data_IF_124009671789
#
_entry.id   IF_124009671789
#
_cell.length_a   1.000
_cell.length_b   1.000
_cell.length_c   1.000
_cell.angle_alpha   90.00
_cell.angle_beta   90.00
_cell.angle_gamma   90.00
#
_symmetry.space_group_name_H-M   'P 1'
#
loop_
_entity.id
_entity.type
_entity.pdbx_description
1 polymer ?
#
# COMPACT_ATOMS: atom_id res chain seq x y z
N UNK A 1 5.66 7.95 -54.44
CA UNK A 1 5.57 6.85 -53.97
C UNK A 1 7.07 6.58 -53.20
N UNK A 2 7.58 7.01 -52.02
CA UNK A 2 9.00 6.37 -52.02
C UNK A 2 8.95 5.48 -50.83
N UNK A 3 9.16 4.27 -51.25
CA UNK A 3 9.21 3.51 -50.21
C UNK A 3 10.63 3.40 -49.71
N UNK A 4 10.34 3.87 -48.11
CA UNK A 4 11.35 3.37 -47.21
C UNK A 4 11.85 1.89 -47.24
N UNK A 5 12.89 1.70 -47.78
CA UNK A 5 13.44 0.11 -47.45
C UNK A 5 13.67 0.11 -46.17
N UNK A 6 12.94 -0.89 -45.53
CA UNK A 6 13.57 -1.10 -44.04
C UNK A 6 14.98 -1.80 -43.62
N UNK A 7 16.28 -1.27 -43.90
CA UNK A 7 17.63 -1.79 -43.56
C UNK A 7 17.28 -2.73 -42.37
N UNK A 8 17.29 -3.91 -43.23
CA UNK A 8 17.51 -5.10 -42.16
C UNK A 8 18.09 -5.60 -41.75
N UNK A 9 19.03 -4.66 -40.83
CA UNK A 9 20.33 -5.42 -39.83
C UNK A 9 20.35 -4.24 -38.76
N UNK A 10 19.41 -4.79 -37.37
CA UNK A 10 19.82 -4.20 -36.49
C UNK A 10 20.90 -4.42 -36.24
N UNK A 11 21.95 -3.16 -35.76
CA UNK A 11 22.85 -3.42 -35.37
C UNK A 11 22.94 -4.02 -34.01
N UNK A 12 24.30 -4.73 -33.80
CA UNK A 12 24.74 -5.25 -32.48
C UNK A 12 24.75 -4.19 -31.23
N UNK A 13 25.42 -2.79 -31.78
CA UNK A 13 25.50 -1.46 -30.26
C UNK A 13 24.35 -1.06 -30.53
N UNK A 14 23.13 -0.95 -31.53
CA UNK A 14 21.47 -0.65 -31.61
C UNK A 14 20.96 -1.50 -30.15
N UNK A 15 20.91 -2.99 -30.65
CA UNK A 15 20.65 -4.28 -29.37
C UNK A 15 21.20 -3.96 -28.41
N UNK A 16 22.38 -4.06 -28.14
CA UNK A 16 23.02 -3.39 -26.50
C UNK A 16 22.56 -2.72 -25.88
N UNK A 17 22.49 -1.32 -26.87
CA UNK A 17 21.90 0.14 -26.41
C UNK A 17 20.22 -0.06 -25.94
N UNK A 18 19.36 -0.90 -26.82
CA UNK A 18 17.84 -1.14 -26.20
C UNK A 18 18.31 -2.33 -25.06
N UNK A 19 19.09 -3.05 -24.68
CA UNK A 19 18.99 -4.37 -23.54
C UNK A 19 19.32 -3.27 -22.25
N UNK A 20 20.56 -2.75 -22.30
CA UNK A 20 21.09 -1.49 -21.38
C UNK A 20 19.49 -0.45 -21.01
N UNK A 21 19.02 -0.16 -21.78
CA UNK A 21 17.42 0.67 -21.78
C UNK A 21 16.72 0.13 -20.71
N UNK A 22 16.20 -1.01 -21.43
CA UNK A 22 15.46 -1.77 -20.97
C UNK A 22 15.87 -2.61 -19.15
N UNK A 23 17.39 -3.09 -19.30
CA UNK A 23 17.79 -2.99 -17.79
C UNK A 23 17.49 -2.30 -16.87
N UNK A 24 17.91 -1.20 -17.21
CA UNK A 24 17.87 0.30 -16.82
C UNK A 24 16.44 0.45 -15.94
N UNK A 25 15.54 0.37 -16.96
CA UNK A 25 13.63 0.74 -16.80
C UNK A 25 13.36 -0.23 -15.95
N UNK A 26 13.73 -1.70 -15.70
CA UNK A 26 13.18 -3.20 -15.26
C UNK A 26 14.16 -2.83 -13.61
N UNK A 27 15.55 -2.17 -13.42
CA UNK A 27 16.00 -1.91 -12.16
C UNK A 27 15.70 -0.83 -11.19
N UNK A 28 15.30 0.47 -12.22
CA UNK A 28 14.62 1.08 -11.54
C UNK A 28 13.17 1.32 -11.08
N UNK A 29 12.55 0.30 -11.99
CA UNK A 29 11.39 -0.16 -11.25
C UNK A 29 11.12 -1.42 -10.01
N UNK A 30 12.63 -1.78 -10.10
CA UNK A 30 12.38 -3.13 -9.15
C UNK A 30 12.88 -2.47 -7.87
N UNK A 31 13.82 -1.30 -7.55
CA UNK A 31 14.10 -0.49 -6.65
C UNK A 31 12.97 0.42 -6.08
N UNK A 32 12.37 0.80 -7.09
CA UNK A 32 11.00 1.77 -6.26
C UNK A 32 9.73 0.75 -5.39
N UNK A 33 9.81 -0.67 -5.76
CA UNK A 33 8.93 -1.73 -5.47
C UNK A 33 9.60 -2.10 -4.09
N UNK A 34 11.21 -2.37 -3.98
CA UNK A 34 12.01 -2.44 -2.72
C UNK A 34 11.62 -1.57 -2.06
N UNK A 35 11.31 0.02 -2.09
CA UNK A 35 11.20 1.19 -1.12
C UNK A 35 9.80 0.64 -0.46
N UNK A 36 8.82 0.59 -1.61
CA UNK A 36 7.50 0.95 -1.15
C UNK A 36 7.25 -0.89 -0.17
N UNK A 37 7.81 -2.14 -0.61
CA UNK A 37 7.69 -2.93 0.54
C UNK A 37 8.74 -2.31 2.07
N UNK A 38 9.23 -1.80 1.81
CA UNK A 38 10.20 -1.24 3.20
C UNK A 38 8.96 -0.43 4.03
N UNK A 39 8.07 0.50 3.58
CA UNK A 39 7.14 1.03 4.46
C UNK A 39 6.39 0.25 5.01
N UNK A 40 6.08 -0.75 3.96
CA UNK A 40 5.07 -1.89 4.74
C UNK A 40 5.34 -3.08 5.51
N UNK A 41 6.63 -3.23 5.36
CA UNK A 41 7.06 -4.11 6.60
C UNK A 41 7.04 -3.01 7.93
N UNK A 42 7.67 -1.50 8.06
CA UNK A 42 7.55 -0.92 8.82
C UNK A 42 6.12 -0.61 9.68
N UNK A 43 5.02 -0.52 9.00
CA UNK A 43 3.93 -0.13 9.08
C UNK A 43 3.52 -1.45 9.95
N UNK A 44 3.66 -2.82 9.29
CA UNK A 44 3.65 -3.86 9.54
C UNK A 44 3.81 -3.88 10.83
N UNK A 45 5.40 -3.72 11.08
CA UNK A 45 6.28 -4.24 12.48
C UNK A 45 5.66 -2.90 13.74
N UNK A 46 5.10 -1.97 13.34
CA UNK A 46 4.39 -0.57 14.17
C UNK A 46 2.73 -1.71 14.55
N UNK A 47 2.30 -2.32 14.02
CA UNK A 47 1.11 -2.29 14.06
C UNK A 47 0.64 -4.02 15.15
N UNK A 48 1.97 -4.55 15.08
CA UNK A 48 2.27 -5.86 15.26
C UNK A 48 2.87 -5.40 16.83
N UNK A 49 3.61 -4.42 17.18
CA UNK A 49 4.27 -4.44 18.84
C UNK A 49 2.94 -3.80 19.13
N UNK A 50 1.92 -2.75 18.71
CA UNK A 50 1.30 -1.81 19.18
C UNK A 50 -0.03 -3.47 19.88
N UNK A 51 -0.46 -4.63 19.11
CA UNK A 51 -1.53 -5.43 19.52
C UNK A 51 -0.89 -6.25 20.35
N UNK A 52 0.60 -6.44 20.79
CA UNK A 52 0.97 -7.11 21.63
C UNK A 52 1.21 -6.63 22.85
N UNK A 53 1.66 -5.06 22.50
CA UNK A 53 1.59 -3.85 24.19
C UNK A 53 0.22 -3.71 24.40
N UNK A 54 -0.75 -3.67 23.88
CA UNK A 54 -2.16 -3.51 24.25
C UNK A 54 -2.36 -4.95 25.23
N UNK A 55 -2.22 -5.91 25.03
CA UNK A 55 -2.10 -7.58 25.74
C UNK A 55 -2.91 -8.21 24.63
N UNK A 56 -3.85 -7.73 23.63
CA UNK A 56 -4.73 -8.00 22.50
C UNK A 56 -4.51 -9.34 21.98
N UNK A 57 -3.16 -9.81 22.44
CA UNK A 57 -2.87 -10.86 20.93
C UNK A 57 -3.47 -12.41 22.33
N UNK A 58 -4.07 -12.99 21.14
CA UNK A 58 -4.21 -14.48 22.21
C UNK A 58 -3.38 -15.42 21.54
N UNK A 59 -3.43 -15.62 20.20
CA UNK A 59 -2.56 -16.65 19.57
C UNK A 59 -1.70 -15.85 18.56
N UNK A 60 -0.37 -16.03 18.94
CA UNK A 60 0.53 -15.57 18.12
C UNK A 60 1.41 -17.10 17.29
N UNK A 61 1.08 -17.33 16.04
CA UNK A 61 2.31 -18.31 15.51
C UNK A 61 3.28 -17.99 14.67
N UNK A 62 4.54 -18.26 15.41
CA UNK A 62 5.74 -17.19 14.62
C UNK A 62 5.83 -17.91 13.45
N UNK A 63 6.45 -16.85 12.40
CA UNK A 63 6.37 -16.80 11.21
C UNK A 63 5.01 -16.98 10.40
N UNK A 64 4.00 -16.73 11.02
CA UNK A 64 2.78 -16.27 9.95
C UNK A 64 2.71 -14.99 9.98
N UNK A 65 2.11 -14.94 8.73
CA UNK A 65 1.06 -13.84 8.84
C UNK A 65 0.00 -13.13 9.58
N UNK A 66 -0.29 -14.26 10.54
CA UNK A 66 -1.41 -14.14 11.18
C UNK A 66 -1.59 -14.20 12.64
N UNK A 67 -2.40 -13.34 12.76
CA UNK A 67 -2.77 -13.14 14.49
C UNK A 67 -4.46 -13.61 15.20
N UNK A 68 -4.20 -13.62 16.03
CA UNK A 68 -5.81 -13.95 16.92
C UNK A 68 -5.64 -13.15 17.90
N UNK A 69 -7.04 -12.54 18.05
CA UNK A 69 -7.36 -11.58 19.26
C UNK A 69 -7.87 -11.74 20.45
N UNK A 70 -7.97 -11.18 21.99
CA UNK A 70 -8.66 -11.44 22.55
C UNK A 70 -10.56 -11.46 21.97
N UNK A 71 -10.66 -10.56 21.39
CA UNK A 71 -12.13 -9.96 21.26
C UNK A 71 -12.45 -10.93 19.77
N UNK A 72 -11.65 -11.91 19.47
CA UNK A 72 -12.17 -12.89 18.36
C UNK A 72 -11.68 -12.20 17.17
N UNK A 73 -11.23 -11.16 17.04
CA UNK A 73 -10.83 -10.32 15.96
C UNK A 73 -9.58 -11.34 15.20
N UNK A 74 -9.23 -11.30 14.21
CA UNK A 74 -8.23 -12.11 13.02
C UNK A 74 -7.27 -10.93 12.47
N UNK A 75 -6.23 -10.39 12.32
CA UNK A 75 -5.22 -9.78 11.43
C UNK A 75 -4.33 -10.58 10.75
N UNK A 76 -4.64 -10.15 9.62
CA UNK A 76 -3.68 -10.73 8.49
C UNK A 76 -2.71 -9.55 7.88
N UNK A 77 -1.36 -10.04 7.91
CA UNK A 77 -0.60 -8.74 7.02
C UNK A 77 -0.33 -9.93 5.73
N UNK A 78 -1.04 -9.40 4.40
CA UNK A 78 -0.87 -10.15 3.30
C UNK A 78 -0.19 -9.56 2.11
N UNK A 79 -0.14 -9.57 0.81
CA UNK A 79 -0.57 -8.22 -0.09
C UNK A 79 -1.33 -7.37 -0.52
N UNK A 80 -3.10 -8.00 -0.73
CA UNK A 80 -4.01 -7.48 -0.95
C UNK A 80 -5.28 -7.78 0.08
N UNK A 81 -5.24 -7.07 1.15
CA UNK A 81 -4.91 -5.81 1.65
C UNK A 81 -3.94 -5.66 2.28
N UNK A 82 -2.62 -4.68 2.40
CA UNK A 82 -1.56 -4.94 3.34
C UNK A 82 -1.77 -5.43 4.71
N UNK A 83 -2.79 -4.88 5.25
CA UNK A 83 -3.19 -5.47 6.73
C UNK A 83 -4.92 -5.65 6.85
N UNK A 84 -5.40 -6.46 6.90
CA UNK A 84 -6.74 -6.70 7.37
C UNK A 84 -7.33 -7.22 8.62
N UNK A 85 -8.21 -6.93 8.77
CA UNK A 85 -8.81 -6.94 10.03
C UNK A 85 -9.91 -7.65 10.23
N UNK A 86 -10.16 -9.04 10.25
CA UNK A 86 -11.63 -9.66 10.28
C UNK A 86 -12.05 -9.75 11.81
N UNK A 87 -13.86 -9.91 11.43
CA UNK A 87 -14.88 -10.45 12.29
C UNK A 87 -15.14 -11.31 11.50
N UNK A 88 -15.31 -12.68 12.38
CA UNK A 88 -16.17 -13.78 11.58
C UNK A 88 -16.24 -14.00 10.09
N UNK A 89 -15.10 -14.06 9.53
CA UNK A 89 -14.28 -14.05 7.83
C UNK A 89 -15.10 -12.93 7.37
N UNK A 90 -15.45 -12.01 7.78
CA UNK A 90 -15.67 -10.20 7.33
C UNK A 90 -14.48 -9.45 7.50
N UNK A 91 -14.18 -8.64 6.66
CA UNK A 91 -13.17 -7.40 6.95
C UNK A 91 -14.04 -6.67 7.64
N UNK A 92 -13.21 -6.24 8.65
CA UNK A 92 -13.84 -4.95 9.66
C UNK A 92 -13.07 -3.48 9.70
N UNK A 93 -11.71 -3.82 9.19
CA UNK A 93 -10.63 -3.05 8.84
C UNK A 93 -9.55 -3.31 7.69
N UNK A 94 -9.46 -2.38 7.32
CA UNK A 94 -8.25 -2.49 6.20
C UNK A 94 -7.39 -1.21 6.36
N UNK A 95 -6.21 -1.25 6.06
CA UNK A 95 -5.07 -0.83 5.54
C UNK A 95 -4.01 -1.27 4.38
N UNK A 96 -4.12 -0.05 3.82
CA UNK A 96 -3.35 -0.15 2.07
C UNK A 96 -1.96 0.94 2.58
N UNK A 97 -0.98 0.26 1.91
CA UNK A 97 0.17 1.55 1.89
C UNK A 97 0.17 1.66 0.44
N UNK A 98 0.55 2.62 0.15
CA UNK A 98 1.47 2.77 -1.08
C UNK A 98 2.85 4.07 -1.17
N UNK A 99 4.02 3.78 -1.40
CA UNK A 99 5.19 4.60 -1.44
C UNK A 99 5.69 4.76 -2.13
N UNK A 100 5.48 5.12 -3.51
CA UNK A 100 6.32 5.97 -4.17
C UNK A 100 6.95 6.83 -4.38
N UNK A 101 7.79 7.42 -4.68
CA UNK A 101 8.23 8.47 -4.43
C UNK A 101 8.70 9.81 -5.23
N UNK A 102 8.29 9.23 -6.24
CA UNK A 102 8.60 10.57 -7.14
C UNK A 102 6.99 11.28 -7.23
N UNK A 103 6.52 11.90 -8.24
CA UNK A 103 5.55 12.96 -8.73
C UNK A 103 4.61 12.41 -9.31
N UNK A 104 5.66 11.33 -10.43
CA UNK A 104 4.84 11.16 -11.62
C UNK A 104 4.38 9.62 -10.90
N UNK A 105 3.08 9.51 -12.03
CA UNK A 105 2.16 8.41 -11.52
C UNK A 105 1.50 8.65 -9.98
N UNK A 106 1.45 9.76 -9.72
CA UNK A 106 0.93 9.97 -8.07
C UNK A 106 -0.52 9.23 -8.23
N UNK A 107 -1.48 9.80 -8.97
CA UNK A 107 -2.81 9.67 -9.81
C UNK A 107 -3.01 8.28 -10.04
N UNK A 108 -2.37 7.65 -10.51
CA UNK A 108 -2.04 6.09 -11.18
C UNK A 108 -2.40 4.99 -9.88
N UNK A 109 -1.66 5.75 -8.82
CA UNK A 109 -1.05 4.87 -7.49
C UNK A 109 -2.17 4.99 -6.17
N UNK A 110 -2.49 6.31 -6.72
CA UNK A 110 -3.88 6.63 -5.86
C UNK A 110 -5.08 6.12 -6.14
N UNK A 111 -5.38 6.07 -7.66
CA UNK A 111 -6.14 5.23 -8.05
C UNK A 111 -6.80 3.44 -8.08
N UNK A 112 -5.18 2.75 -8.21
CA UNK A 112 -5.19 2.18 -7.50
C UNK A 112 -5.27 1.73 -6.13
N UNK A 113 -5.11 2.19 -5.33
CA UNK A 113 -5.30 2.36 -4.30
C UNK A 113 -6.77 2.33 -3.56
N UNK A 114 -7.64 3.58 -4.22
CA UNK A 114 -8.33 3.17 -4.02
C UNK A 114 -9.55 2.56 -4.63
N UNK A 115 -9.15 1.91 -5.57
CA UNK A 115 -9.59 0.19 -5.99
C UNK A 115 -9.43 -0.88 -5.35
N UNK A 116 -8.08 -0.90 -4.61
CA UNK A 116 -7.95 -1.78 -3.74
C UNK A 116 -9.13 -2.11 -2.79
N UNK A 117 -8.98 -0.82 -1.73
CA UNK A 117 -9.63 -0.43 -0.66
C UNK A 117 -11.64 -0.28 -1.04
N UNK A 118 -12.00 -0.14 -2.25
CA UNK A 118 -13.13 -0.34 -2.80
C UNK A 118 -13.80 -2.01 -2.41
N UNK A 119 -12.45 -2.98 -3.13
CA UNK A 119 -12.96 -4.30 -3.11
C UNK A 119 -13.16 -4.74 -1.04
N UNK A 120 -12.38 -4.41 -0.32
CA UNK A 120 -12.92 -4.42 0.59
C UNK A 120 -14.45 -3.80 1.55
N UNK A 121 -14.80 -3.05 0.16
CA UNK A 121 -16.19 -2.49 1.09
C UNK A 121 -16.88 -3.06 0.15
N UNK A 122 -17.02 -3.83 -0.84
CA UNK A 122 -17.52 -4.75 -1.67
C UNK A 122 -18.00 -6.16 -0.81
N UNK A 123 -16.93 -6.03 0.38
CA UNK A 123 -16.81 -7.40 1.06
C UNK A 123 -17.83 -7.01 2.19
N UNK A 124 -17.13 -6.07 2.88
CA UNK A 124 -18.36 -5.13 4.12
C UNK A 124 -18.18 -3.74 3.85
N UNK A 125 -19.31 -3.07 3.70
CA UNK A 125 -19.33 -2.14 2.87
C UNK A 125 -19.27 -0.67 4.44
N UNK A 126 -19.36 -1.50 5.79
CA UNK A 126 -19.18 -0.89 7.09
C UNK A 126 -18.01 -0.76 7.19
N UNK A 127 -16.36 -1.18 6.64
CA UNK A 127 -15.47 -1.92 6.80
C UNK A 127 -14.85 -0.62 6.96
N UNK A 128 -14.11 -0.08 8.32
CA UNK A 128 -12.68 0.77 7.83
C UNK A 128 -11.61 1.24 7.20
N UNK A 129 -11.65 1.76 5.86
CA UNK A 129 -10.38 1.71 5.30
C UNK A 129 -9.29 3.10 5.59
N UNK A 130 -8.43 2.73 5.60
CA UNK A 130 -7.22 3.33 5.84
C UNK A 130 -6.01 3.16 4.78
N UNK A 131 -5.42 4.49 4.30
CA UNK A 131 -4.71 4.39 3.31
C UNK A 131 -3.31 5.48 3.54
N UNK A 132 -2.37 4.78 3.34
CA UNK A 132 -0.81 5.49 4.11
C UNK A 132 -0.10 5.20 2.85
N UNK A 133 0.16 6.66 2.60
CA UNK A 133 0.40 7.21 1.42
C UNK A 133 1.94 7.83 1.83
N UNK A 134 2.92 8.41 1.14
CA UNK A 134 3.73 8.95 1.24
C UNK A 134 4.03 10.66 1.13
N UNK A 135 4.16 11.94 1.69
CA UNK A 135 4.08 13.18 1.35
C UNK A 135 4.09 13.07 -0.17
N UNK A 136 5.14 12.76 -0.73
CA UNK A 136 5.33 13.31 -1.99
C UNK A 136 3.72 12.93 -2.85
N UNK A 137 3.05 12.28 -2.35
CA UNK A 137 1.96 11.57 -3.00
C UNK A 137 0.79 12.76 -2.98
N UNK A 138 1.15 13.39 -1.79
CA UNK A 138 0.10 14.08 -1.47
C UNK A 138 -0.08 15.69 -1.96
N UNK A 139 -0.42 15.01 -3.41
CA UNK A 139 -0.88 16.70 -4.89
C UNK A 139 -1.83 17.16 -4.48
N UNK A 140 -2.41 18.21 -4.63
CA UNK A 140 -3.81 18.79 -4.98
C UNK A 140 -4.85 17.64 -5.93
N UNK A 141 -4.21 17.64 -6.45
CA UNK A 141 -5.45 16.87 -7.12
C UNK A 141 -5.78 14.90 -6.53
N UNK A 142 -4.65 14.36 -5.67
CA UNK A 142 -4.83 13.43 -4.95
C UNK A 142 -5.79 13.40 -4.04
N UNK A 143 -5.68 15.00 -3.48
CA UNK A 143 -5.78 14.79 -2.27
C UNK A 143 -8.11 15.27 -2.75
N UNK A 144 -7.86 15.97 -3.78
CA UNK A 144 -9.54 16.49 -4.09
C UNK A 144 -9.60 14.14 -4.47
N UNK A 145 -9.09 13.64 -5.43
CA UNK A 145 -10.02 12.52 -5.46
C UNK A 145 -9.75 11.70 -4.42
N UNK A 146 -9.34 11.59 -3.69
CA UNK A 146 -9.50 11.08 -1.71
C UNK A 146 -10.71 11.75 -1.22
N UNK A 147 -11.08 12.78 -1.27
CA UNK A 147 -11.86 13.15 -1.00
C UNK A 147 -13.07 13.13 -1.44
N UNK A 148 -12.95 12.63 -2.90
CA UNK A 148 -14.30 12.38 -3.60
C UNK A 148 -14.62 10.91 -3.07
N UNK A 149 -13.61 10.15 -2.44
CA UNK A 149 -13.77 8.78 -2.77
C UNK A 149 -14.43 7.91 -1.21
N UNK A 150 -14.71 9.09 -0.68
CA UNK A 150 -14.24 8.90 0.47
C UNK A 150 -15.84 7.66 1.52
N UNK A 151 -16.37 7.03 0.45
CA UNK A 151 -16.97 5.46 0.92
C UNK A 151 -15.79 4.74 0.34
N UNK A 152 -15.09 5.17 -0.23
CA UNK A 152 -14.00 3.40 -0.60
C UNK A 152 -12.71 4.05 0.31
N UNK A 153 -12.67 5.25 0.61
CA UNK A 153 -10.87 5.36 1.53
C UNK A 153 -11.75 6.01 2.35
N UNK A 154 -12.03 5.95 4.20
CA UNK A 154 -12.90 6.46 5.02
C UNK A 154 -11.39 7.67 5.54
N UNK A 155 -9.82 7.04 5.78
CA UNK A 155 -9.50 7.84 6.12
C UNK A 155 -7.83 7.77 5.26
N UNK A 156 -7.22 8.84 5.51
CA UNK A 156 -5.75 8.84 4.98
C UNK A 156 -4.58 9.50 5.32
N UNK A 157 -3.21 8.98 5.97
CA UNK A 157 -2.69 9.39 6.72
C UNK A 157 -1.04 9.64 5.62
N UNK A 158 -0.18 10.10 5.92
CA UNK A 158 1.80 9.92 5.52
C UNK A 158 2.24 8.48 6.60
N UNK A 159 3.18 9.02 5.77
CA UNK A 159 4.11 7.67 6.40
C UNK A 159 5.06 8.25 7.32
N UNK A 160 5.17 9.73 7.25
CA UNK A 160 5.44 10.87 7.81
C UNK A 160 4.85 11.02 9.41
N UNK A 161 3.49 11.03 9.34
CA UNK A 161 2.48 11.06 10.66
C UNK A 161 2.63 9.80 11.36
N UNK A 162 2.30 8.47 10.52
CA UNK A 162 2.58 7.07 11.57
C UNK A 162 4.19 7.16 12.26
N UNK A 163 5.30 7.55 11.53
CA UNK A 163 6.53 7.51 11.93
C UNK A 163 6.83 8.78 13.19
N UNK A 164 6.25 9.81 12.86
CA UNK A 164 6.79 10.63 13.91
C UNK A 164 5.76 11.57 14.50
N UNK A 165 4.31 11.37 14.80
CA UNK A 165 3.73 11.51 15.21
C UNK A 165 2.81 10.79 16.03
N UNK A 166 2.67 10.84 17.48
CA UNK A 166 2.10 10.02 18.67
C UNK A 166 0.44 9.94 18.30
N UNK A 167 0.51 11.33 18.06
CA UNK A 167 -0.55 11.50 18.02
C UNK A 167 -1.59 11.01 16.96
N UNK A 168 -1.10 11.09 15.79
CA UNK A 168 -1.55 10.36 14.59
C UNK A 168 -1.45 8.67 15.01
N UNK A 169 -0.51 8.45 15.35
CA UNK A 169 -0.39 6.79 15.18
C UNK A 169 -1.88 6.43 15.76
N UNK A 170 -1.89 7.30 18.01
CA UNK A 170 -3.33 6.63 18.22
C UNK A 170 -4.60 7.24 17.88
N UNK A 171 -4.25 7.61 16.93
CA UNK A 171 -5.99 7.88 15.86
C UNK A 171 -6.04 6.58 14.58
N UNK A 172 -4.93 6.10 14.48
CA UNK A 172 -4.74 4.98 13.76
C UNK A 172 -5.04 3.46 14.39
N UNK A 173 -4.56 3.66 15.65
CA UNK A 173 -4.48 2.63 16.69
C UNK A 173 -6.52 2.37 17.12
N UNK A 174 -6.73 3.76 17.60
CA UNK A 174 -8.20 4.00 17.79
C UNK A 174 -9.07 3.77 16.59
N UNK A 175 -8.80 3.69 14.98
CA UNK A 175 -10.10 3.39 14.20
C UNK A 175 -9.72 2.11 14.20
N UNK A 176 -8.67 1.31 13.97
CA UNK A 176 -8.70 -0.26 14.48
C UNK A 176 -8.98 -0.94 15.64
N UNK A 177 -9.41 -0.07 16.83
CA UNK A 177 -9.75 -0.51 18.22
C UNK A 177 -8.49 -1.20 18.52
N UNK A 178 -7.04 -0.90 18.54
CA UNK A 178 -6.25 -1.29 19.53
C UNK A 178 -4.96 -0.81 20.08
#
# INVERSE_FOLDING_TARGET
SKLIEAGEKIDAREFDLWRGMAAGSQAQGSWQNTKGRKMETVLQGIIRRRLRESGLVAEEIDDKPRMTLTDHRVVVFADEPDIGFYQDDKIVATIEVKGGIDKAGVLERVGAAIKSLSRSKEENPDSVTILILQEVSMTPQSVIDLQTNQKNVNHWFTMEDVLESEEKRGEIFALLRI
#
